data_IF_896695854876
#
_entry.id   IF_896695854876
#
_cell.length_a   1.000
_cell.length_b   1.000
_cell.length_c   1.000
_cell.angle_alpha   90.00
_cell.angle_beta   90.00
_cell.angle_gamma   90.00
#
_symmetry.space_group_name_H-M   'P 1'
#
loop_
_entity.id
_entity.type
_entity.pdbx_description
1 polymer ?
#
# COMPACT_ATOMS: atom_id res chain seq x y z
N UNK A 1 -30.21 10.67 -8.11
CA UNK A 1 -29.52 10.84 -7.03
C UNK A 1 -27.93 11.54 -7.97
N UNK A 2 -26.89 12.61 -7.22
CA UNK A 2 -25.95 13.33 -8.17
C UNK A 2 -24.85 11.71 -7.79
N UNK A 3 -23.89 11.21 -8.72
CA UNK A 3 -22.67 10.48 -8.58
C UNK A 3 -21.62 11.30 -8.81
N UNK A 4 -21.00 11.46 -7.71
CA UNK A 4 -19.57 11.86 -7.24
C UNK A 4 -18.98 11.04 -8.23
N UNK A 5 -18.31 11.66 -9.30
CA UNK A 5 -16.93 10.42 -10.10
C UNK A 5 -15.89 11.34 -10.22
N UNK A 6 -15.47 12.39 -9.65
CA UNK A 6 -13.93 12.91 -9.29
C UNK A 6 -13.79 13.56 -8.22
N UNK A 7 -12.93 13.49 -6.92
CA UNK A 7 -12.43 13.78 -6.34
C UNK A 7 -10.97 14.82 -6.48
N UNK A 8 -10.66 15.78 -6.34
CA UNK A 8 -8.94 16.66 -6.14
C UNK A 8 -9.14 16.48 -4.77
N UNK A 9 -7.40 15.83 -4.01
CA UNK A 9 -7.45 16.00 -2.85
C UNK A 9 -5.82 16.52 -2.75
N UNK A 10 -5.85 17.41 -2.02
CA UNK A 10 -4.48 17.94 -1.90
C UNK A 10 -4.44 17.80 -0.42
N UNK A 11 -2.88 17.15 -0.32
CA UNK A 11 -2.26 16.24 0.87
C UNK A 11 -1.41 17.40 1.43
N UNK A 12 -0.72 17.11 2.75
CA UNK A 12 0.28 17.83 3.33
C UNK A 12 1.50 16.18 4.07
N UNK A 13 2.09 16.25 3.23
CA UNK A 13 3.31 15.44 2.76
C UNK A 13 4.30 15.46 4.20
N UNK A 14 3.76 16.28 5.16
CA UNK A 14 4.52 16.08 6.52
C UNK A 14 3.74 15.85 7.59
N UNK A 15 1.82 15.25 7.17
CA UNK A 15 1.65 14.22 8.17
C UNK A 15 1.16 13.00 7.11
N UNK A 16 1.97 12.19 6.83
CA UNK A 16 1.67 11.03 5.80
C UNK A 16 0.63 10.29 6.53
N UNK A 17 0.31 9.81 7.47
CA UNK A 17 -0.04 8.67 8.13
C UNK A 17 -1.78 9.23 8.11
N UNK A 18 -1.55 10.20 8.92
CA UNK A 18 -2.81 11.07 8.99
C UNK A 18 -3.34 11.20 7.11
N UNK A 19 -3.01 12.07 6.65
CA UNK A 19 -3.56 12.15 5.44
C UNK A 19 -4.02 10.65 4.43
N UNK A 20 -3.10 9.77 4.69
CA UNK A 20 -3.68 8.84 4.37
C UNK A 20 -5.10 7.92 4.64
N UNK A 21 -4.99 8.13 6.10
CA UNK A 21 -6.34 7.73 6.92
C UNK A 21 -7.85 8.75 6.34
N UNK A 22 -7.39 9.63 6.12
CA UNK A 22 -8.55 11.09 5.78
C UNK A 22 -8.54 10.53 4.61
N UNK A 23 -7.87 9.97 3.28
CA UNK A 23 -8.55 9.59 1.79
C UNK A 23 -8.88 8.44 1.63
N UNK A 24 -8.52 7.53 2.40
CA UNK A 24 -9.21 5.94 2.81
C UNK A 24 -10.72 6.34 3.25
N UNK A 25 -10.84 6.93 3.97
CA UNK A 25 -12.30 7.70 4.72
C UNK A 25 -12.87 7.97 3.68
N UNK A 26 -12.46 9.11 3.11
CA UNK A 26 -13.25 9.86 2.30
C UNK A 26 -13.75 8.86 0.65
N UNK A 27 -12.95 7.72 0.45
CA UNK A 27 -13.46 6.87 -0.46
C UNK A 27 -14.19 5.96 -0.19
N UNK A 28 -13.96 5.26 1.19
CA UNK A 28 -15.23 4.37 1.68
C UNK A 28 -15.85 4.94 1.72
N UNK A 29 -16.85 6.25 1.98
CA UNK A 29 -17.76 6.93 1.95
C UNK A 29 -18.26 7.18 1.57
N UNK A 30 -17.42 7.64 0.04
CA UNK A 30 -18.30 7.43 -1.53
C UNK A 30 -18.86 6.12 -1.81
N UNK A 31 -18.31 5.15 -1.68
CA UNK A 31 -18.78 3.57 -2.37
C UNK A 31 -19.53 2.55 -1.21
N UNK A 32 -20.34 2.88 -0.52
CA UNK A 32 -21.21 2.21 0.60
C UNK A 32 -22.07 1.09 -0.18
N UNK A 33 -21.74 -0.01 0.73
CA UNK A 33 -22.15 -1.56 0.05
C UNK A 33 -20.81 -2.05 -0.42
N UNK A 34 -19.83 -1.30 -0.85
CA UNK A 34 -18.61 -2.03 -1.34
C UNK A 34 -17.16 -1.44 -0.34
N UNK A 35 -17.48 -0.69 1.03
CA UNK A 35 -16.15 -0.52 1.70
C UNK A 35 -15.51 -1.83 2.01
N UNK A 36 -15.85 -2.92 2.64
CA UNK A 36 -15.51 -4.04 3.10
C UNK A 36 -14.52 -4.73 2.03
N UNK A 37 -14.95 -4.47 0.57
CA UNK A 37 -13.87 -5.28 -0.58
C UNK A 37 -12.93 -3.65 -0.91
N UNK A 38 -12.94 -2.67 -0.51
CA UNK A 38 -11.85 -1.53 -0.79
C UNK A 38 -10.90 -1.78 0.18
N UNK A 39 -10.79 -1.74 1.23
CA UNK A 39 -10.44 -1.76 2.83
C UNK A 39 -9.46 -3.25 2.41
N UNK A 40 -10.48 -4.60 1.87
CA UNK A 40 -9.34 -5.76 2.21
C UNK A 40 -8.30 -5.54 0.76
N UNK A 41 -8.78 -4.54 -0.08
CA UNK A 41 -7.31 -4.41 -1.48
C UNK A 41 -6.67 -3.80 -1.15
N UNK A 42 -6.57 -2.69 -0.49
CA UNK A 42 -5.91 -1.77 0.22
C UNK A 42 -4.92 -2.29 1.21
N UNK A 43 -5.48 -3.36 2.19
CA UNK A 43 -4.63 -3.91 2.98
C UNK A 43 -3.67 -5.22 2.08
N UNK A 44 -4.00 -5.67 1.24
CA UNK A 44 -3.33 -6.94 0.66
C UNK A 44 -2.34 -5.64 0.01
N UNK A 45 -2.65 -4.53 -1.11
CA UNK A 45 -1.64 -3.83 -1.20
C UNK A 45 -0.69 -3.20 -0.62
N UNK A 46 -0.80 -3.10 0.93
CA UNK A 46 0.58 -2.53 1.91
C UNK A 46 1.04 -3.68 1.98
N UNK A 47 0.51 -4.99 2.39
CA UNK A 47 1.14 -6.08 2.68
C UNK A 47 1.71 -6.40 1.92
N UNK A 48 1.91 -6.33 0.56
CA UNK A 48 2.74 -6.58 -0.76
C UNK A 48 3.52 -5.28 -0.55
N UNK A 49 3.60 -4.00 -0.25
CA UNK A 49 4.57 -3.17 -0.46
C UNK A 49 5.44 -2.98 0.40
N UNK A 50 5.17 -3.66 1.86
CA UNK A 50 6.10 -3.91 2.95
C UNK A 50 6.70 -5.11 2.47
N UNK A 51 6.10 -6.49 2.16
CA UNK A 51 6.97 -7.60 1.99
C UNK A 51 7.98 -7.16 0.95
N UNK A 52 8.11 -6.00 -0.04
CA UNK A 52 9.17 -5.71 -0.84
C UNK A 52 9.97 -4.85 -0.51
N UNK A 53 9.82 -3.84 0.38
CA UNK A 53 10.86 -3.18 1.11
C UNK A 53 11.64 -3.79 2.03
N UNK A 54 11.00 -5.05 3.05
CA UNK A 54 11.39 -6.13 3.73
C UNK A 54 12.49 -6.77 2.88
N UNK A 55 12.36 -7.07 1.82
CA UNK A 55 13.33 -8.05 0.93
C UNK A 55 14.08 -7.29 0.25
N UNK A 56 14.07 -6.17 0.08
CA UNK A 56 15.26 -5.03 -0.07
C UNK A 56 16.13 -4.73 0.24
N UNK A 57 16.04 -4.38 1.90
CA UNK A 57 16.32 -4.22 2.97
C UNK A 57 17.32 -5.60 3.07
N UNK A 58 16.89 -7.03 2.90
CA UNK A 58 17.86 -8.10 2.94
C UNK A 58 19.23 -7.88 2.18
N UNK A 59 20.63 -7.80 2.48
CA UNK A 59 21.83 -7.80 2.17
C UNK A 59 21.75 -9.44 0.96
N UNK A 60 22.40 -9.34 -0.09
CA UNK A 60 22.37 -10.46 -1.08
C UNK A 60 23.01 -11.38 -0.33
N UNK A 61 23.06 -12.22 0.52
CA UNK A 61 23.53 -13.42 0.70
C UNK A 61 23.19 -14.30 0.04
N UNK A 62 24.18 -14.58 -1.42
CA UNK A 62 24.48 -15.64 -2.09
C UNK A 62 25.54 -15.89 -2.55
N UNK A 63 26.52 -15.86 -2.85
CA UNK A 63 27.43 -16.54 -3.57
C UNK A 63 29.03 -16.35 -2.83
N UNK A 64 28.87 -17.55 -1.90
CA UNK A 64 30.04 -17.82 -1.75
C UNK A 64 29.19 -19.29 -1.24
N UNK A 65 30.09 -20.64 -1.49
CA UNK A 65 30.28 -21.87 -1.80
C UNK A 65 29.43 -22.56 -3.27
N UNK A 66 30.20 -22.33 -4.00
CA UNK A 66 30.31 -23.61 -5.19
C UNK A 66 31.61 -23.46 -6.07
N UNK A 67 32.83 -23.05 -5.75
CA UNK A 67 33.90 -23.26 -5.81
C UNK A 67 34.51 -23.75 -5.10
N UNK A 68 34.50 -25.19 -4.80
CA UNK A 68 35.84 -26.28 -4.19
C UNK A 68 34.87 -27.43 -3.93
N UNK A 69 35.03 -28.02 -5.19
CA UNK A 69 35.27 -29.32 -5.03
C UNK A 69 35.48 -29.57 -6.19
N UNK A 70 36.38 -29.26 -6.97
CA UNK A 70 37.30 -30.06 -7.99
C UNK A 70 38.18 -31.46 -7.69
#
# INVERSE_FOLDING_TARGET
MARVTRIDVSLDLSLPVEEVIDVISLVINAHPGQQLRILQAIDQHIGDAMAALEKAQQPAQENVEKNNAE
#
